data_IF_888863905713
#
_entry.id   IF_888863905713
#
_cell.length_a   1.000
_cell.length_b   1.000
_cell.length_c   1.000
_cell.angle_alpha   90.00
_cell.angle_beta   90.00
_cell.angle_gamma   90.00
#
_symmetry.space_group_name_H-M   'P 1'
#
loop_
_entity.id
_entity.type
_entity.pdbx_description
1 polymer ?
#
# COMPACT_ATOMS: atom_id res chain seq x y z
N UNK A 1 52.33 36.38 -48.22
CA UNK A 1 52.90 35.39 -47.14
C UNK A 1 52.01 36.18 -46.20
N UNK A 2 50.79 36.46 -45.54
CA UNK A 2 49.93 35.58 -44.79
C UNK A 2 50.68 35.58 -43.45
N UNK A 3 50.42 36.56 -42.66
CA UNK A 3 50.13 36.64 -41.28
C UNK A 3 48.59 36.05 -41.16
N UNK A 4 47.44 34.82 -41.14
CA UNK A 4 46.68 34.89 -40.19
C UNK A 4 46.39 35.68 -39.15
N UNK A 5 45.49 36.23 -38.31
CA UNK A 5 45.08 36.26 -36.96
C UNK A 5 44.10 35.18 -36.68
N UNK A 6 44.52 33.91 -36.47
CA UNK A 6 43.46 33.02 -35.84
C UNK A 6 42.88 33.72 -34.13
N UNK A 7 41.63 34.03 -34.17
CA UNK A 7 41.07 34.61 -33.28
C UNK A 7 40.99 33.07 -32.18
N UNK A 8 41.64 33.31 -30.76
CA UNK A 8 41.65 32.74 -30.36
C UNK A 8 40.08 32.50 -29.56
N UNK A 9 39.55 31.50 -29.36
CA UNK A 9 38.12 31.55 -28.57
C UNK A 9 38.05 30.59 -27.27
N UNK A 10 37.66 31.49 -26.23
CA UNK A 10 38.58 30.75 -25.20
C UNK A 10 37.81 29.33 -24.73
N UNK A 11 38.26 28.78 -23.53
CA UNK A 11 37.58 27.52 -23.37
C UNK A 11 36.44 27.75 -22.03
N UNK A 12 35.06 27.20 -21.99
CA UNK A 12 34.35 27.78 -21.27
C UNK A 12 34.53 27.06 -19.98
N UNK A 13 35.70 25.73 -19.58
CA UNK A 13 36.01 25.51 -18.11
C UNK A 13 36.88 26.30 -17.40
N UNK A 14 37.29 27.43 -18.09
CA UNK A 14 38.08 28.49 -17.32
C UNK A 14 36.85 30.23 -16.56
N UNK A 15 36.22 29.39 -17.24
CA UNK A 15 35.20 30.51 -16.90
C UNK A 15 34.62 31.06 -15.03
N UNK A 16 34.49 32.21 -14.67
CA UNK A 16 34.07 32.13 -13.53
C UNK A 16 32.41 31.64 -13.26
N UNK A 17 32.02 31.30 -11.56
CA UNK A 17 30.81 30.75 -11.25
C UNK A 17 29.61 31.96 -12.05
N UNK A 18 28.92 31.60 -12.80
CA UNK A 18 27.99 32.53 -13.06
C UNK A 18 27.10 32.54 -11.55
N UNK A 19 26.79 34.09 -11.40
CA UNK A 19 25.77 34.35 -9.68
C UNK A 19 24.61 34.32 -9.96
N UNK A 20 24.08 34.06 -8.94
CA UNK A 20 22.40 34.04 -9.16
C UNK A 20 21.65 35.21 -9.25
N UNK A 21 22.50 36.51 -8.84
CA UNK A 21 21.76 37.55 -9.12
C UNK A 21 21.99 37.91 -10.31
N UNK A 22 22.54 37.67 -11.41
CA UNK A 22 22.66 37.99 -12.58
C UNK A 22 21.20 38.31 -13.35
N UNK A 23 21.24 39.53 -14.28
CA UNK A 23 19.35 40.02 -14.23
C UNK A 23 18.81 38.83 -15.55
N UNK A 24 19.85 38.66 -16.54
CA UNK A 24 19.63 37.34 -17.89
C UNK A 24 19.32 36.36 -17.01
N UNK A 25 19.73 35.72 -15.66
CA UNK A 25 19.36 34.52 -15.12
C UNK A 25 18.25 34.96 -15.00
N UNK A 26 17.98 35.99 -14.08
CA UNK A 26 16.37 36.32 -13.47
C UNK A 26 15.36 36.02 -14.48
N UNK A 27 15.70 36.69 -15.64
CA UNK A 27 14.64 36.53 -16.96
C UNK A 27 14.10 35.68 -17.40
N UNK A 28 15.73 34.27 -17.60
CA UNK A 28 15.48 33.40 -17.79
C UNK A 28 14.28 32.10 -16.53
N UNK A 29 14.97 32.47 -15.49
CA UNK A 29 13.45 31.88 -14.48
C UNK A 29 12.18 32.47 -14.64
N UNK A 30 11.73 33.47 -14.85
CA UNK A 30 10.64 34.30 -14.80
C UNK A 30 9.89 34.00 -16.49
N UNK A 31 10.63 33.08 -17.43
CA UNK A 31 10.16 33.02 -18.60
C UNK A 31 8.79 32.29 -18.98
N UNK A 32 7.73 32.81 -18.70
CA UNK A 32 6.45 32.42 -18.96
C UNK A 32 6.11 31.26 -20.35
N UNK A 33 7.04 31.22 -21.37
CA UNK A 33 6.73 30.81 -23.14
C UNK A 33 8.18 30.44 -23.53
N UNK A 34 7.96 29.18 -24.37
CA UNK A 34 8.94 28.96 -25.11
C UNK A 34 9.21 30.27 -25.84
N UNK A 35 8.23 31.34 -26.59
CA UNK A 35 9.01 32.60 -27.26
C UNK A 35 9.35 33.37 -26.78
N UNK A 36 9.32 33.67 -25.25
CA UNK A 36 9.96 34.56 -24.52
C UNK A 36 11.13 33.99 -23.92
N UNK A 37 11.63 32.50 -24.30
CA UNK A 37 13.28 31.72 -24.23
C UNK A 37 13.44 32.27 -25.34
N UNK A 38 13.09 32.06 -26.50
CA UNK A 38 13.64 31.97 -27.86
C UNK A 38 13.89 33.67 -27.53
N UNK A 39 13.35 34.68 -27.39
CA UNK A 39 13.63 36.06 -27.58
C UNK A 39 14.83 36.29 -26.64
N UNK A 40 15.10 35.45 -25.62
CA UNK A 40 15.88 35.90 -24.59
C UNK A 40 17.02 35.11 -25.45
N UNK A 41 17.45 34.04 -25.79
CA UNK A 41 18.15 33.67 -26.26
C UNK A 41 18.83 33.91 -27.46
N UNK A 42 17.97 34.46 -28.76
CA UNK A 42 17.71 35.66 -29.46
C UNK A 42 18.73 37.04 -28.87
N UNK A 43 18.45 37.23 -28.40
CA UNK A 43 19.49 38.42 -27.67
C UNK A 43 20.63 38.67 -27.01
N UNK A 44 20.35 37.17 -26.30
CA UNK A 44 21.56 36.83 -25.26
C UNK A 44 23.12 36.74 -26.83
N UNK A 45 22.12 36.00 -27.64
CA UNK A 45 23.27 35.57 -28.68
C UNK A 45 23.76 37.03 -29.87
N UNK A 46 22.85 37.63 -29.47
CA UNK A 46 23.06 38.74 -30.45
C UNK A 46 24.18 39.17 -29.73
N UNK A 47 24.07 40.01 -28.38
CA UNK A 47 25.08 40.47 -27.42
C UNK A 47 26.63 39.57 -27.32
N UNK A 48 26.76 38.56 -27.22
CA UNK A 48 27.33 37.90 -27.53
C UNK A 48 28.53 37.90 -28.60
N UNK A 49 27.77 38.11 -30.11
CA UNK A 49 28.13 38.32 -31.18
C UNK A 49 28.55 39.53 -31.30
N UNK A 50 28.48 40.60 -30.38
CA UNK A 50 28.85 41.93 -30.78
C UNK A 50 29.96 42.56 -29.91
N UNK A 51 30.30 41.62 -29.13
CA UNK A 51 31.75 41.50 -27.60
C UNK A 51 32.77 41.49 -29.10
N UNK A 52 34.04 42.70 -28.62
CA UNK A 52 34.98 42.41 -29.60
C UNK A 52 35.82 41.17 -29.17
N UNK A 53 36.29 40.29 -30.56
CA UNK A 53 37.04 39.19 -30.51
C UNK A 53 38.66 39.70 -29.90
N UNK A 54 38.72 39.57 -29.06
CA UNK A 54 40.30 40.06 -28.77
C UNK A 54 41.23 38.43 -28.05
N UNK A 55 41.93 38.78 -28.62
CA UNK A 55 43.32 37.86 -28.31
C UNK A 55 43.94 38.14 -27.05
N UNK A 56 43.19 38.68 -25.76
CA UNK A 56 44.04 38.61 -24.69
C UNK A 56 44.01 37.81 -24.09
N UNK A 57 45.50 37.40 -22.92
CA UNK A 57 45.40 36.60 -21.87
C UNK A 57 44.44 36.91 -20.79
N UNK A 58 44.73 38.09 -20.87
CA UNK A 58 43.81 38.89 -19.27
C UNK A 58 42.22 38.00 -19.35
N UNK A 59 41.85 36.73 -18.52
CA UNK A 59 40.92 35.94 -18.04
C UNK A 59 39.41 36.91 -17.70
N UNK A 60 39.55 38.05 -17.08
CA UNK A 60 39.19 39.19 -16.46
C UNK A 60 38.47 39.86 -17.62
N UNK A 61 39.25 40.72 -19.17
CA UNK A 61 38.09 40.89 -19.99
C UNK A 61 37.71 39.90 -20.40
N UNK A 62 37.14 38.90 -20.63
CA UNK A 62 36.65 37.91 -21.20
C UNK A 62 35.53 37.43 -20.16
N UNK A 63 35.48 37.39 -18.81
CA UNK A 63 34.50 37.65 -17.89
C UNK A 63 33.06 37.64 -18.60
N UNK A 64 32.33 39.04 -19.71
CA UNK A 64 31.17 38.90 -20.52
C UNK A 64 30.80 38.01 -21.35
N UNK A 65 31.89 37.39 -22.02
CA UNK A 65 31.73 36.64 -22.78
C UNK A 65 31.53 34.93 -22.63
N UNK A 66 32.43 34.82 -21.37
CA UNK A 66 32.22 33.24 -20.42
C UNK A 66 30.62 33.24 -19.91
N UNK A 67 30.27 34.42 -19.16
CA UNK A 67 28.69 34.78 -18.62
C UNK A 67 27.78 34.40 -19.71
N UNK A 68 27.88 35.17 -20.98
CA UNK A 68 26.87 35.15 -22.07
C UNK A 68 26.71 33.76 -22.30
N UNK A 69 28.14 33.09 -22.54
CA UNK A 69 27.66 31.87 -23.12
C UNK A 69 27.55 30.59 -22.49
N UNK A 70 27.67 30.90 -21.15
CA UNK A 70 27.29 29.91 -20.21
C UNK A 70 24.86 30.41 -20.34
N UNK A 71 25.01 31.39 -20.36
CA UNK A 71 23.50 31.88 -20.13
C UNK A 71 22.87 31.33 -21.56
N UNK A 72 23.84 31.47 -22.81
CA UNK A 72 23.12 30.55 -23.73
C UNK A 72 23.03 29.02 -23.88
N UNK A 73 23.81 28.47 -23.18
CA UNK A 73 23.75 27.43 -22.93
C UNK A 73 22.69 26.73 -22.21
N UNK A 74 22.71 27.64 -20.90
CA UNK A 74 21.66 27.42 -19.79
C UNK A 74 19.75 27.38 -20.56
N UNK A 75 20.05 28.85 -21.46
CA UNK A 75 18.14 28.89 -22.05
C UNK A 75 18.32 28.08 -23.36
N UNK A 76 19.15 27.66 -23.92
CA UNK A 76 19.14 26.79 -24.63
C UNK A 76 19.11 25.24 -24.17
N UNK A 77 19.43 24.88 -22.75
CA UNK A 77 18.87 23.77 -22.45
C UNK A 77 17.53 23.34 -21.54
N UNK A 78 17.31 24.66 -21.13
CA UNK A 78 16.01 25.45 -20.97
C UNK A 78 14.70 24.67 -21.80
N UNK A 79 15.16 25.83 -23.15
CA UNK A 79 13.88 25.76 -24.36
C UNK A 79 13.88 23.77 -25.07
N UNK A 80 15.37 23.22 -24.42
CA UNK A 80 15.04 22.06 -25.33
C UNK A 80 14.01 21.18 -23.96
N UNK A 81 14.43 21.28 -22.85
CA UNK A 81 13.79 20.36 -21.61
C UNK A 81 11.49 21.27 -21.68
N UNK A 82 11.89 22.11 -22.13
CA UNK A 82 10.29 23.14 -22.27
C UNK A 82 10.01 22.14 -23.67
N UNK A 83 10.32 21.76 -24.73
CA UNK A 83 9.95 21.23 -25.88
C UNK A 83 9.46 20.09 -25.69
N UNK A 84 10.36 19.25 -24.65
CA UNK A 84 10.19 17.90 -24.17
C UNK A 84 9.00 17.67 -23.44
N UNK A 85 8.40 18.51 -22.48
CA UNK A 85 7.65 18.68 -21.47
C UNK A 85 6.33 19.03 -22.87
N UNK A 86 6.57 19.79 -23.31
CA UNK A 86 5.30 20.01 -24.56
C UNK A 86 4.71 19.00 -25.03
N UNK A 87 5.77 17.91 -25.44
CA UNK A 87 5.83 16.62 -26.24
C UNK A 87 5.28 15.70 -25.29
N UNK A 88 5.66 16.22 -24.40
CA UNK A 88 4.84 14.95 -23.29
C UNK A 88 3.85 15.20 -22.90
N UNK A 89 2.97 16.42 -22.71
CA UNK A 89 2.38 16.63 -22.48
C UNK A 89 0.76 16.25 -23.44
N UNK A 90 1.40 16.60 -24.90
CA UNK A 90 0.67 16.25 -26.13
C UNK A 90 0.36 14.35 -26.04
N UNK A 91 0.81 13.91 -25.71
CA UNK A 91 1.41 12.77 -25.58
C UNK A 91 0.70 12.09 -24.76
N UNK A 92 0.16 12.56 -23.76
CA UNK A 92 -0.70 12.54 -22.18
C UNK A 92 -2.21 12.76 -22.86
N UNK A 93 -2.83 13.64 -23.46
CA UNK A 93 -3.71 14.27 -23.85
C UNK A 93 -4.25 12.83 -25.05
N UNK A 94 -3.13 12.38 -26.21
CA UNK A 94 -3.87 11.48 -26.63
C UNK A 94 -3.56 10.12 -26.00
N UNK A 95 -3.42 10.15 -25.20
CA UNK A 95 -4.02 8.68 -24.17
C UNK A 95 -5.61 8.95 -23.80
N UNK A 96 -5.27 9.85 -22.62
CA UNK A 96 -6.68 10.10 -22.34
C UNK A 96 -7.95 10.50 -24.12
N UNK A 97 -7.60 10.85 -25.16
CA UNK A 97 -8.52 10.46 -25.92
C UNK A 97 -8.81 9.26 -26.72
N UNK A 98 -7.56 8.17 -26.81
CA UNK A 98 -8.00 6.63 -27.02
C UNK A 98 -8.80 6.33 -25.68
N UNK A 99 -8.67 6.56 -24.22
CA UNK A 99 -9.54 6.19 -23.40
C UNK A 99 -11.00 6.55 -22.71
N UNK A 100 -11.18 8.05 -23.80
CA UNK A 100 -12.28 8.51 -24.11
C UNK A 100 -13.21 7.70 -25.06
N UNK A 101 -12.33 7.25 -26.18
CA UNK A 101 -12.96 6.38 -27.25
C UNK A 101 -13.30 5.17 -27.04
N UNK A 102 -12.58 4.74 -25.95
CA UNK A 102 -13.17 3.57 -25.35
C UNK A 102 -14.59 3.58 -24.42
N UNK A 103 -14.42 4.11 -23.77
CA UNK A 103 -15.64 4.44 -23.12
C UNK A 103 -16.45 4.46 -23.91
N UNK A 104 -16.78 5.60 -24.94
CA UNK A 104 -18.00 5.82 -25.87
C UNK A 104 -18.03 4.49 -26.40
N UNK A 105 -17.05 3.39 -26.87
CA UNK A 105 -17.69 2.39 -27.12
C UNK A 105 -19.06 1.74 -27.09
N UNK A 106 -19.12 1.97 -25.47
CA UNK A 106 -20.45 1.54 -25.01
C UNK A 106 -20.31 -0.61 -24.06
N UNK A 107 -19.09 -0.34 -24.64
CA UNK A 107 -18.17 -1.81 -24.59
C UNK A 107 -17.94 -1.80 -22.76
N UNK A 108 -19.18 -2.46 -21.88
CA UNK A 108 -18.74 -2.68 -20.29
C UNK A 108 -17.73 -4.08 -20.13
N UNK A 109 -17.00 -4.66 -21.07
CA UNK A 109 -16.29 -5.70 -20.66
C UNK A 109 -15.27 -5.63 -20.32
N UNK A 110 -14.72 -7.02 -19.08
CA UNK A 110 -13.37 -6.35 -18.18
C UNK A 110 -12.29 -5.81 -19.34
N UNK A 111 -12.36 -6.53 -20.05
CA UNK A 111 -11.31 -6.00 -21.22
C UNK A 111 -11.28 -4.71 -21.39
N UNK A 112 -12.50 -4.22 -21.99
CA UNK A 112 -12.71 -2.86 -22.00
C UNK A 112 -12.05 -1.53 -21.08
N UNK A 113 -12.45 -2.08 -19.67
CA UNK A 113 -13.00 -1.55 -18.76
C UNK A 113 -10.89 -1.80 -18.37
N UNK A 114 -10.56 -2.66 -18.10
CA UNK A 114 -8.82 -2.38 -17.96
C UNK A 114 -8.18 -1.47 -18.71
N UNK A 115 -8.64 -1.80 -20.63
CA UNK A 115 -7.73 -1.08 -21.52
C UNK A 115 -8.03 0.34 -21.33
N UNK A 116 -9.10 1.04 -20.64
CA UNK A 116 -9.65 2.60 -20.63
C UNK A 116 -8.67 3.08 -19.05
N UNK A 117 -8.74 2.27 -17.94
CA UNK A 117 -8.01 2.06 -16.96
C UNK A 117 -6.34 2.41 -17.09
N UNK A 118 -5.68 1.40 -17.60
CA UNK A 118 -4.38 1.67 -18.78
C UNK A 118 -4.09 3.16 -19.37
N UNK A 119 -4.59 3.09 -20.18
CA UNK A 119 -4.75 4.17 -21.10
C UNK A 119 -4.70 5.84 -19.73
N UNK A 120 -5.99 5.87 -19.08
CA UNK A 120 -5.64 7.23 -17.84
C UNK A 120 -4.48 6.63 -17.36
N UNK A 121 -4.37 5.72 -16.47
CA UNK A 121 -2.68 5.80 -15.73
C UNK A 121 -1.86 5.57 -16.43
N UNK A 122 -1.57 5.79 -17.99
CA UNK A 122 -0.50 5.88 -18.87
C UNK A 122 -0.35 7.46 -19.38
N UNK A 123 -1.74 8.11 -19.24
CA UNK A 123 -1.98 9.45 -19.38
C UNK A 123 -1.42 10.36 -18.14
N UNK A 124 -1.23 10.08 -17.01
CA UNK A 124 -1.23 10.78 -15.66
C UNK A 124 0.08 10.41 -15.45
N UNK A 125 0.55 9.11 -15.74
CA UNK A 125 2.38 8.69 -15.62
C UNK A 125 2.54 9.70 -16.63
N UNK A 126 2.60 10.00 -17.70
CA UNK A 126 3.23 10.87 -18.98
C UNK A 126 3.31 11.91 -18.03
N UNK A 127 2.71 12.90 -17.89
CA UNK A 127 1.96 14.44 -17.34
C UNK A 127 3.08 14.25 -15.66
N UNK A 128 3.31 13.22 -15.42
CA UNK A 128 4.26 13.45 -14.16
C UNK A 128 5.47 13.31 -14.73
N UNK A 129 6.27 13.09 -14.99
CA UNK A 129 7.40 13.19 -15.83
C UNK A 129 7.60 15.07 -16.09
N UNK A 130 7.24 15.45 -16.20
CA UNK A 130 7.09 17.08 -16.33
C UNK A 130 7.82 17.69 -14.70
N UNK A 131 9.08 18.19 -15.24
CA UNK A 131 9.40 18.99 -14.28
C UNK A 131 8.72 19.74 -13.09
N UNK A 132 8.81 20.34 -12.19
CA UNK A 132 8.07 21.01 -11.50
C UNK A 132 8.32 22.58 -11.83
N UNK A 133 9.92 22.62 -12.37
CA UNK A 133 10.28 23.86 -12.69
C UNK A 133 10.08 24.19 -14.35
N UNK A 134 9.01 23.60 -14.54
CA UNK A 134 8.40 23.91 -16.66
C UNK A 134 7.60 24.68 -16.32
N UNK A 135 7.26 25.80 -17.72
CA UNK A 135 6.20 26.28 -17.83
C UNK A 135 5.02 25.55 -18.06
N UNK A 136 5.00 24.13 -18.36
CA UNK A 136 4.38 23.42 -18.37
C UNK A 136 3.29 22.94 -17.19
N UNK A 137 4.09 23.28 -15.62
CA UNK A 137 3.84 22.13 -14.41
C UNK A 137 2.81 22.28 -14.12
N UNK A 138 2.31 23.38 -13.78
CA UNK A 138 0.49 24.05 -13.41
C UNK A 138 -0.32 23.37 -14.59
N UNK A 139 -0.03 23.19 -15.32
CA UNK A 139 -1.16 22.67 -16.40
C UNK A 139 -1.26 21.39 -16.56
N UNK A 140 -0.24 20.38 -15.99
CA UNK A 140 0.25 18.89 -15.75
C UNK A 140 -0.38 18.69 -15.01
N UNK A 141 -0.03 19.15 -13.41
CA UNK A 141 -1.07 19.30 -12.37
C UNK A 141 -2.23 19.05 -12.29
N UNK A 142 -3.12 20.27 -12.98
CA UNK A 142 -4.36 20.52 -13.15
C UNK A 142 -4.94 18.99 -14.29
N UNK A 143 -4.28 18.78 -14.67
CA UNK A 143 -4.36 17.46 -15.76
C UNK A 143 -4.34 16.17 -15.11
N UNK A 144 -3.54 15.99 -14.26
CA UNK A 144 -3.35 14.63 -13.77
C UNK A 144 -4.45 14.84 -12.35
N UNK A 145 -4.70 15.73 -11.41
CA UNK A 145 -5.85 15.99 -10.60
C UNK A 145 -7.46 16.00 -11.26
N UNK A 146 -7.57 16.12 -12.80
CA UNK A 146 -8.43 15.92 -13.52
C UNK A 146 -8.95 14.15 -13.76
N UNK A 147 -7.43 13.74 -14.27
CA UNK A 147 -7.36 12.14 -14.95
C UNK A 147 -7.78 11.28 -13.81
N UNK A 148 -7.49 11.62 -12.82
CA UNK A 148 -7.51 10.97 -11.48
C UNK A 148 -8.56 10.61 -10.80
N UNK A 149 -9.60 11.99 -11.45
CA UNK A 149 -11.16 11.96 -10.82
C UNK A 149 -11.85 10.80 -12.06
N UNK A 150 -10.99 10.58 -13.03
CA UNK A 150 -12.06 10.20 -14.57
C UNK A 150 -11.85 8.27 -13.87
N UNK A 151 -10.45 8.53 -13.39
CA UNK A 151 -9.71 6.89 -13.33
C UNK A 151 -10.15 6.07 -12.71
N UNK A 152 -10.22 6.83 -11.24
CA UNK A 152 -10.74 6.17 -10.07
C UNK A 152 -12.17 5.44 -10.15
N UNK A 153 -13.04 5.85 -10.58
CA UNK A 153 -14.53 4.82 -10.88
C UNK A 153 -14.33 3.91 -11.63
N UNK A 154 -13.63 3.86 -12.93
CA UNK A 154 -13.14 2.69 -13.95
C UNK A 154 -12.10 1.96 -13.01
N UNK A 155 -11.54 1.77 -12.31
CA UNK A 155 -10.35 0.78 -11.52
C UNK A 155 -11.64 0.32 -10.61
N UNK A 156 -12.73 0.87 -10.05
CA UNK A 156 -13.52 0.30 -9.15
C UNK A 156 -14.11 -0.48 -9.89
N UNK A 157 -14.92 -0.46 -11.45
CA UNK A 157 -15.51 -1.07 -12.17
C UNK A 157 -14.65 -2.63 -12.34
N UNK A 158 -13.25 -2.77 -13.12
CA UNK A 158 -11.97 -3.50 -13.40
C UNK A 158 -12.16 -4.20 -11.52
N UNK A 159 -12.02 -3.51 -10.84
CA UNK A 159 -11.79 -4.69 -9.48
C UNK A 159 -12.52 -4.81 -9.02
N UNK A 160 -14.14 -4.71 -9.37
CA UNK A 160 -15.37 -5.74 -9.35
C UNK A 160 -15.52 -6.51 -10.12
N UNK A 161 -15.20 -6.49 -11.09
CA UNK A 161 -15.36 -7.81 -12.34
C UNK A 161 -14.18 -8.45 -11.97
N UNK A 162 -13.32 -7.94 -11.61
CA UNK A 162 -12.09 -9.22 -10.92
C UNK A 162 -12.87 -9.66 -10.03
N UNK A 163 -13.23 -9.45 -8.87
CA UNK A 163 -14.09 -9.77 -7.92
C UNK A 163 -15.16 -10.84 -7.79
N UNK A 164 -15.60 -10.73 -9.13
CA UNK A 164 -17.21 -11.13 -9.24
C UNK A 164 -17.45 -12.76 -8.94
N UNK A 165 -16.21 -13.48 -9.16
CA UNK A 165 -16.26 -14.77 -8.59
C UNK A 165 -16.40 -14.95 -6.87
N UNK A 166 -15.62 -14.24 -6.50
CA UNK A 166 -16.09 -14.07 -5.19
C UNK A 166 -17.73 -13.78 -4.59
N UNK A 167 -18.52 -12.72 -5.38
CA UNK A 167 -19.38 -12.72 -4.97
C UNK A 167 -20.36 -13.94 -5.60
N UNK A 168 -19.74 -14.52 -6.24
CA UNK A 168 -20.64 -15.74 -6.94
C UNK A 168 -20.25 -16.95 -5.92
N UNK A 169 -18.91 -16.96 -5.47
CA UNK A 169 -19.07 -18.41 -4.77
C UNK A 169 -19.83 -17.80 -3.16
N UNK A 170 -19.99 -16.48 -2.62
CA UNK A 170 -20.57 -16.16 -1.77
C UNK A 170 -22.83 -16.43 -1.83
N UNK A 171 -22.92 -15.99 -3.21
CA UNK A 171 -24.03 -16.26 -3.54
C UNK A 171 -24.63 -17.70 -3.84
N UNK A 172 -23.73 -18.46 -4.16
CA UNK A 172 -24.08 -20.02 -4.12
C UNK A 172 -24.29 -20.58 -3.04
N UNK A 173 -24.13 -19.92 -1.16
CA UNK A 173 -23.87 -20.43 -0.18
C UNK A 173 -25.93 -20.32 0.23
N UNK A 174 -26.35 -19.45 -0.38
CA UNK A 174 -27.74 -18.47 -0.01
C UNK A 174 -28.21 -17.98 0.78
N UNK A 175 -26.76 -17.68 1.49
CA UNK A 175 -26.35 -16.37 2.41
C UNK A 175 -25.48 -15.40 2.30
N UNK A 176 -25.64 -14.68 1.00
CA UNK A 176 -24.31 -14.19 0.72
C UNK A 176 -24.50 -12.65 1.65
N UNK A 177 -25.36 -11.93 1.91
CA UNK A 177 -25.26 -10.89 2.52
C UNK A 177 -24.49 -11.00 3.97
N UNK A 178 -24.69 -12.27 5.01
CA UNK A 178 -23.35 -12.22 5.68
C UNK A 178 -22.04 -12.88 5.87
N UNK A 179 -21.81 -12.95 4.27
CA UNK A 179 -20.48 -13.46 4.09
C UNK A 179 -19.60 -12.39 3.81
N UNK A 180 -18.65 -12.27 3.84
CA UNK A 180 -17.26 -11.19 3.71
C UNK A 180 -16.30 -11.93 3.69
N UNK A 181 -15.17 -12.21 2.51
CA UNK A 181 -14.46 -12.67 1.59
C UNK A 181 -13.64 -11.32 1.53
N UNK A 182 -12.12 -11.61 2.13
CA UNK A 182 -11.47 -10.59 1.32
C UNK A 182 -9.55 -12.23 1.00
N UNK A 183 -8.74 -11.57 -0.29
CA UNK A 183 -8.25 -12.44 -1.10
C UNK A 183 -7.00 -11.70 -1.41
N UNK A 184 -5.58 -11.73 -0.85
CA UNK A 184 -4.98 -11.18 -1.47
C UNK A 184 -3.58 -11.88 -2.04
N UNK A 185 -2.94 -11.37 -2.92
CA UNK A 185 -2.00 -12.46 -3.63
C UNK A 185 -0.86 -11.17 -2.65
N UNK A 186 0.29 -11.93 -1.88
CA UNK A 186 1.65 -11.31 -0.86
C UNK A 186 2.18 -10.12 -1.54
N UNK A 187 1.82 -10.51 -2.83
CA UNK A 187 2.77 -9.52 -3.78
C UNK A 187 1.83 -7.94 -3.99
N UNK A 188 0.55 -8.06 -3.39
CA UNK A 188 -0.17 -6.71 -3.10
C UNK A 188 -1.58 -6.82 -4.01
N UNK A 189 -1.59 -7.87 -4.98
CA UNK A 189 -3.15 -8.00 -5.66
C UNK A 189 -3.88 -8.66 -5.00
N UNK A 190 -5.04 -7.78 -4.63
CA UNK A 190 -6.36 -8.06 -3.49
C UNK A 190 -7.43 -7.92 -4.51
N UNK A 191 -8.77 -9.20 -3.90
CA UNK A 191 -10.01 -9.18 -4.35
C UNK A 191 -10.39 -9.04 -3.20
N UNK A 192 -12.12 -8.36 -3.27
CA UNK A 192 -12.69 -9.10 -2.15
C UNK A 192 -14.47 -8.81 -2.37
N UNK A 193 -15.05 -9.22 -1.06
CA UNK A 193 -16.36 -9.20 -1.45
C UNK A 193 -16.59 -8.99 -0.43
N UNK A 194 -17.54 -7.73 0.43
CA UNK A 194 -18.20 -6.81 1.24
C UNK A 194 -16.54 -6.74 2.04
N UNK A 195 -15.47 -6.75 1.68
CA UNK A 195 -14.16 -6.59 2.63
C UNK A 195 -14.45 -5.90 3.37
N UNK A 196 -15.32 -4.54 3.05
CA UNK A 196 -14.57 -2.96 3.90
C UNK A 196 -15.64 -3.20 4.80
N UNK A 197 -16.98 -4.02 5.14
CA UNK A 197 -18.11 -4.32 5.27
C UNK A 197 -17.68 -4.65 7.29
N UNK A 198 -17.77 -4.18 8.50
CA UNK A 198 -17.42 -4.79 9.62
C UNK A 198 -18.56 -6.10 9.43
N UNK A 199 -17.85 -7.61 9.85
CA UNK A 199 -18.85 -8.14 10.41
C UNK A 199 -19.25 -7.73 11.58
N UNK A 200 -21.04 -8.36 12.28
CA UNK A 200 -21.42 -8.47 13.41
C UNK A 200 -20.33 -8.44 14.67
N UNK A 201 -19.24 -9.15 14.73
CA UNK A 201 -18.70 -9.08 15.87
C UNK A 201 -16.75 -9.44 14.95
N UNK A 202 -15.94 -8.88 15.48
CA UNK A 202 -14.47 -9.60 15.50
C UNK A 202 -14.44 -10.62 15.94
N UNK A 203 -15.23 -11.22 16.59
CA UNK A 203 -14.67 -12.28 17.73
C UNK A 203 -13.13 -12.65 17.86
N UNK A 204 -12.77 -13.87 18.19
CA UNK A 204 -11.31 -14.06 18.62
C UNK A 204 -10.09 -13.31 16.89
N UNK A 205 -10.51 -12.66 15.84
CA UNK A 205 -10.03 -12.26 15.00
C UNK A 205 -9.03 -10.98 15.63
N UNK A 206 -9.82 -10.66 16.32
CA UNK A 206 -9.14 -8.95 16.88
C UNK A 206 -7.94 -9.49 17.75
N UNK A 207 -7.54 -10.76 18.06
CA UNK A 207 -6.27 -10.93 18.26
C UNK A 207 -5.02 -10.79 17.74
N UNK A 208 -5.17 -10.34 16.10
CA UNK A 208 -4.33 -10.07 15.16
C UNK A 208 -3.83 -9.18 15.02
N UNK A 209 -4.81 -8.10 15.48
CA UNK A 209 -5.06 -6.68 15.92
C UNK A 209 -4.21 -6.44 16.66
N UNK A 210 -4.61 -6.80 18.07
CA UNK A 210 -3.33 -6.54 19.29
C UNK A 210 -2.39 -7.05 19.29
N UNK A 211 -1.53 -8.38 18.92
CA UNK A 211 -0.16 -8.64 18.09
C UNK A 211 0.57 -7.89 17.27
N UNK A 212 -0.09 -7.56 16.44
CA UNK A 212 -0.04 -6.43 15.33
C UNK A 212 0.76 -4.86 16.28
N UNK A 213 -0.44 -4.20 17.15
CA UNK A 213 0.03 -3.25 18.03
C UNK A 213 1.17 -3.77 19.14
N UNK A 214 1.12 -4.99 19.46
CA UNK A 214 2.43 -5.12 20.59
C UNK A 214 3.38 -5.50 19.66
N UNK A 215 3.82 -5.40 18.85
CA UNK A 215 5.47 -5.81 18.07
C UNK A 215 5.23 -4.33 17.81
N UNK A 216 4.62 -4.01 17.39
CA UNK A 216 4.94 -2.34 16.95
C UNK A 216 5.61 -1.21 18.30
N UNK A 217 4.84 -1.39 19.12
CA UNK A 217 4.90 -0.78 20.81
C UNK A 217 6.44 -1.53 20.77
N UNK A 218 6.77 -2.57 20.87
CA UNK A 218 8.08 -3.56 21.66
C UNK A 218 9.04 -3.24 20.52
N UNK A 219 8.89 -3.03 19.14
CA UNK A 219 10.13 -1.99 18.42
C UNK A 219 10.47 -0.89 19.04
N UNK A 220 9.28 -0.02 19.18
CA UNK A 220 9.53 1.34 19.04
C UNK A 220 10.03 1.61 20.51
N UNK A 221 9.66 1.30 21.47
CA UNK A 221 10.52 1.22 22.97
C UNK A 221 11.03 0.37 23.25
N UNK A 222 12.08 -0.37 22.16
CA UNK A 222 12.84 -1.48 22.54
C UNK A 222 12.55 -2.22 23.93
N UNK A 223 11.94 -3.08 23.91
CA UNK A 223 11.45 -3.85 24.88
C UNK A 223 11.94 -5.22 24.49
N UNK A 224 12.19 -6.16 25.78
CA UNK A 224 12.98 -7.44 25.16
C UNK A 224 11.75 -8.07 25.52
N UNK A 225 11.40 -8.92 24.51
CA UNK A 225 10.39 -10.47 24.42
C UNK A 225 10.68 -11.16 25.48
N UNK A 226 11.87 -11.07 25.85
CA UNK A 226 12.01 -12.58 27.16
C UNK A 226 11.39 -11.92 28.10
N UNK A 227 10.91 -10.69 28.61
CA UNK A 227 10.94 -9.96 29.65
C UNK A 227 9.52 -10.57 30.29
N UNK A 228 9.41 -10.66 31.63
CA UNK A 228 8.16 -11.25 31.81
C UNK A 228 6.96 -10.07 32.72
N UNK A 229 6.05 -10.46 32.37
CA UNK A 229 4.83 -10.26 32.27
C UNK A 229 3.73 -10.90 33.18
N UNK A 230 3.37 -10.07 34.52
CA UNK A 230 2.62 -10.45 35.61
C UNK A 230 0.74 -10.76 34.73
N UNK A 231 0.40 -11.66 35.12
CA UNK A 231 -0.98 -12.12 34.28
C UNK A 231 -2.00 -11.61 35.74
N UNK A 232 -2.87 -10.39 35.37
CA UNK A 232 -3.53 -9.91 36.55
C UNK A 232 -5.07 -10.91 36.72
N UNK A 233 -4.77 -11.07 37.76
CA UNK A 233 -6.55 -11.80 38.29
C UNK A 233 -7.32 -11.38 37.98
N UNK A 234 -7.41 -9.79 37.41
CA UNK A 234 -9.09 -8.63 37.23
C UNK A 234 -8.80 -9.35 35.56
N UNK A 235 -8.05 -9.73 35.12
CA UNK A 235 -8.21 -10.02 33.67
C UNK A 235 -8.94 -12.10 33.54
N UNK A 236 -9.02 -12.29 34.21
CA UNK A 236 -9.41 -13.45 34.28
C UNK A 236 -11.19 -13.83 33.83
N UNK A 237 -11.10 -15.03 32.63
CA UNK A 237 -11.84 -15.11 32.08
C UNK A 237 -12.16 -16.32 31.36
N UNK A 238 -13.12 -17.09 31.00
CA UNK A 238 -13.30 -18.44 30.34
C UNK A 238 -12.03 -18.36 28.97
N UNK A 239 -11.34 -19.25 29.20
CA UNK A 239 -10.69 -19.77 27.68
C UNK A 239 -11.35 -20.28 26.45
N UNK A 240 -10.93 -20.65 25.23
CA UNK A 240 -11.43 -21.89 24.22
C UNK A 240 -10.39 -23.24 25.03
N UNK A 241 -11.29 -24.55 24.89
CA UNK A 241 -10.98 -25.31 25.20
C UNK A 241 -9.64 -25.86 24.65
N UNK A 242 -8.24 -26.16 25.91
CA UNK A 242 -7.22 -26.30 25.75
C UNK A 242 -6.23 -25.48 25.55
N UNK A 243 -6.47 -23.84 26.15
CA UNK A 243 -5.86 -22.76 26.30
C UNK A 243 -5.28 -22.64 27.50
N UNK A 244 -4.03 -22.51 27.72
CA UNK A 244 -3.14 -22.65 29.36
C UNK A 244 -2.77 -21.02 29.91
N UNK A 245 -3.31 -20.39 30.07
CA UNK A 245 -2.43 -19.26 31.07
C UNK A 245 -2.81 -19.61 32.52
N UNK A 246 -2.28 -18.85 33.41
CA UNK A 246 -2.81 -18.74 34.67
C UNK A 246 -2.35 -17.61 34.91
N UNK A 247 -4.44 -16.84 35.62
CA UNK A 247 -4.04 -15.77 36.44
C UNK A 247 -2.34 -15.82 38.15
N UNK A 248 -2.30 -14.74 38.22
CA UNK A 248 -1.29 -14.63 39.55
C UNK A 248 0.21 -15.38 39.19
N UNK A 249 0.47 -15.46 37.83
CA UNK A 249 1.72 -15.40 37.38
C UNK A 249 2.49 -15.31 36.45
N UNK A 250 3.74 -14.96 36.16
CA UNK A 250 4.44 -14.31 35.38
C UNK A 250 4.62 -15.41 34.11
N UNK A 251 4.91 -14.66 32.65
CA UNK A 251 5.29 -15.38 31.99
C UNK A 251 5.82 -14.52 30.90
N UNK A 252 6.78 -14.55 30.00
CA UNK A 252 7.56 -13.95 29.19
C UNK A 252 6.72 -13.31 28.32
N UNK A 253 7.01 -12.17 27.74
CA UNK A 253 5.99 -11.57 26.87
C UNK A 253 5.79 -12.00 25.31
N UNK A 254 6.60 -12.67 24.78
CA UNK A 254 6.36 -13.83 24.01
C UNK A 254 5.79 -14.87 24.10
N UNK A 255 5.81 -15.36 25.36
CA UNK A 255 4.64 -16.88 25.30
C UNK A 255 3.56 -16.10 26.10
N UNK A 256 2.88 -14.84 26.06
CA UNK A 256 1.66 -14.34 26.28
C UNK A 256 0.86 -13.85 25.04
N UNK A 257 1.88 -13.52 23.90
CA UNK A 257 1.44 -13.21 22.75
C UNK A 257 1.09 -14.54 21.68
N UNK A 258 2.41 -15.51 22.02
CA UNK A 258 2.10 -16.72 21.27
C UNK A 258 0.96 -17.37 21.78
N UNK A 259 0.47 -17.53 23.27
CA UNK A 259 -0.75 -18.21 23.72
C UNK A 259 -1.71 -17.49 23.26
N UNK A 260 -1.85 -16.07 23.02
CA UNK A 260 -3.14 -15.49 22.68
C UNK A 260 -3.27 -15.83 21.10
N UNK A 261 -2.19 -15.95 19.87
CA UNK A 261 -2.75 -16.56 18.65
C UNK A 261 -2.83 -17.68 18.60
N UNK A 262 -2.01 -18.64 19.12
CA UNK A 262 -1.80 -20.68 18.99
C UNK A 262 -3.11 -20.68 20.02
N UNK A 263 -3.22 -20.53 20.88
CA UNK A 263 -4.63 -21.33 21.79
C UNK A 263 -5.90 -20.66 21.79
N UNK A 264 -5.56 -19.08 21.27
CA UNK A 264 -6.93 -17.75 21.27
C UNK A 264 -7.20 -18.05 22.53
N UNK A 265 -6.05 -18.13 23.31
CA UNK A 265 -6.06 -17.69 24.70
C UNK A 265 -6.51 -16.02 25.01
N UNK A 266 -8.25 -15.87 25.57
CA UNK A 266 -8.62 -14.28 26.10
C UNK A 266 -8.19 -14.05 27.41
N UNK A 267 -7.43 -14.62 28.44
CA UNK A 267 -6.78 -14.37 29.21
C UNK A 267 -5.59 -13.25 28.90
N UNK A 268 -4.53 -14.23 28.02
CA UNK A 268 -3.43 -13.66 27.29
C UNK A 268 -4.06 -12.36 26.70
N UNK A 269 -4.94 -12.48 25.90
CA UNK A 269 -5.39 -10.90 25.06
C UNK A 269 -5.57 -10.26 26.23
N UNK A 270 -6.76 -10.03 27.13
CA UNK A 270 -6.49 -9.00 28.13
C UNK A 270 -5.58 -8.65 29.37
N UNK A 271 -4.60 -9.42 28.81
CA UNK A 271 -3.33 -8.38 30.02
C UNK A 271 -2.86 -7.96 28.53
N UNK A 272 -2.77 -8.45 27.41
CA UNK A 272 -1.97 -7.42 26.59
C UNK A 272 -2.48 -6.55 25.87
N UNK A 273 -4.13 -6.49 26.12
CA UNK A 273 -4.50 -4.96 25.65
C UNK A 273 -4.06 -3.97 26.92
N UNK A 274 -4.10 -4.86 28.25
CA UNK A 274 -3.61 -3.57 29.35
C UNK A 274 -2.23 -3.62 29.20
N UNK A 275 -1.43 -4.31 29.12
CA UNK A 275 -0.19 -3.81 28.85
C UNK A 275 0.09 -2.72 27.61
N UNK A 276 -0.69 -2.62 26.61
CA UNK A 276 -0.45 -1.85 25.41
C UNK A 276 -1.20 -0.81 25.98
N UNK A 277 -2.53 -0.78 26.39
CA UNK A 277 -2.91 0.69 26.81
C UNK A 277 -4.05 0.86 25.50
N UNK A 278 -5.19 1.09 25.75
CA UNK A 278 -5.88 1.76 24.77
C UNK A 278 -5.97 2.82 23.58
N UNK A 279 -5.36 3.56 24.43
CA UNK A 279 -4.80 5.00 23.48
C UNK A 279 -3.70 4.08 22.50
N UNK A 280 -2.90 4.06 23.30
CA UNK A 280 -1.52 3.56 22.01
C UNK A 280 -1.71 2.43 20.97
N UNK A 281 -2.86 1.58 21.68
CA UNK A 281 -3.54 0.31 20.72
C UNK A 281 -3.79 0.99 19.67
N UNK A 282 -4.99 1.65 19.38
CA UNK A 282 -5.43 2.17 18.75
C UNK A 282 -4.75 2.71 17.75
N UNK A 283 -3.96 4.14 18.29
CA UNK A 283 -3.32 5.04 17.54
C UNK A 283 -2.07 4.32 16.46
N UNK A 284 -1.65 3.13 17.25
CA UNK A 284 -1.10 2.60 16.71
C UNK A 284 -1.32 1.95 15.37
N UNK A 285 -2.64 1.28 15.57
CA UNK A 285 -3.09 0.39 14.42
C UNK A 285 -3.77 1.47 13.47
N UNK A 286 -3.98 2.72 13.59
CA UNK A 286 -4.38 3.56 12.56
C UNK A 286 -3.26 4.18 11.92
N UNK A 287 -1.96 4.34 12.18
CA UNK A 287 -0.86 4.74 11.82
C UNK A 287 -0.29 3.87 11.15
N UNK A 288 -0.58 2.04 11.53
CA UNK A 288 -0.61 1.15 10.47
C UNK A 288 -0.98 1.13 9.66
N UNK A 289 -2.11 1.56 9.25
CA UNK A 289 -3.24 2.12 8.35
C UNK A 289 -4.60 0.59 8.38
N UNK A 290 -4.68 0.73 9.17
CA UNK A 290 -6.05 -0.09 10.18
C UNK A 290 -6.87 0.56 10.38
N UNK A 291 -7.75 1.90 9.78
CA UNK A 291 -8.57 2.94 10.37
C UNK A 291 -9.95 2.58 11.35
N UNK A 292 -10.36 1.06 10.35
CA UNK A 292 -11.53 0.36 10.79
C UNK A 292 -11.51 -0.69 11.74
N UNK A 293 -10.55 -1.38 11.89
CA UNK A 293 -9.97 -1.90 13.30
C UNK A 293 -10.00 -1.16 14.98
N UNK A 294 -10.48 -1.38 15.59
CA UNK A 294 -10.69 -0.70 16.85
C UNK A 294 -10.84 -1.89 18.12
N UNK A 295 -9.96 -1.75 19.08
CA UNK A 295 -10.43 -2.50 20.20
C UNK A 295 -10.43 -1.48 21.56
N UNK A 296 -11.54 -1.72 21.61
CA UNK A 296 -11.86 -0.94 22.72
C UNK A 296 -13.31 -1.41 23.62
N UNK A 297 -12.81 -2.94 23.95
CA UNK A 297 -13.07 -3.75 25.55
C UNK A 297 -12.49 -5.14 25.02
N UNK A 298 -12.19 -5.83 26.40
CA UNK A 298 -11.63 -6.96 26.72
C UNK A 298 -12.64 -8.37 26.07
N UNK A 299 -12.21 -9.14 26.14
CA UNK A 299 -12.39 -10.15 25.51
C UNK A 299 -13.29 -11.08 27.20
N UNK A 300 -14.77 -11.52 26.54
CA UNK A 300 -15.66 -12.28 27.79
C UNK A 300 -15.75 -13.65 27.19
N UNK A 301 -15.27 -14.91 27.98
CA UNK A 301 -15.32 -16.12 27.68
C UNK A 301 -16.98 -16.47 28.05
N UNK A 302 -17.52 -17.27 28.39
CA UNK A 302 -18.98 -17.97 28.52
C UNK A 302 -19.83 -16.90 29.25
N UNK A 303 -19.28 -16.54 30.30
CA UNK A 303 -19.92 -16.38 31.89
C UNK A 303 -19.12 -14.75 32.15
N UNK A 304 -17.95 -15.00 32.66
CA UNK A 304 -17.09 -14.60 32.93
C UNK A 304 -16.38 -13.05 33.06
N UNK A 305 -16.50 -12.35 33.29
CA UNK A 305 -16.15 -10.55 32.75
C UNK A 305 -15.19 -10.54 33.57
N UNK A 306 -14.55 -9.86 32.88
CA UNK A 306 -13.01 -8.72 33.46
C UNK A 306 -13.46 -8.03 34.39
N UNK A 307 -12.74 -8.25 35.87
CA UNK A 307 -13.55 -6.89 36.91
C UNK A 307 -12.98 -5.78 36.56
N UNK A 308 -12.04 -5.34 36.09
CA UNK A 308 -10.99 -4.29 35.93
C UNK A 308 -11.05 -3.81 34.85
N UNK A 309 -10.88 -2.62 33.78
CA UNK A 309 -10.54 -1.86 32.59
C UNK A 309 -11.38 -2.50 31.61
N UNK A 310 -12.70 -2.81 31.50
CA UNK A 310 -13.60 -4.04 30.42
C UNK A 310 -13.47 -3.39 28.69
N UNK A 311 -13.12 -2.00 29.00
CA UNK A 311 -13.41 -0.99 28.24
C UNK A 311 -15.02 -0.43 27.76
N UNK A 312 -15.40 0.41 27.40
CA UNK A 312 -16.37 0.70 26.70
C UNK A 312 -17.35 0.36 25.34
N UNK A 313 -16.74 0.38 24.25
CA UNK A 313 -17.61 0.29 22.99
C UNK A 313 -17.24 -1.41 22.40
N UNK A 314 -18.13 -1.82 21.48
CA UNK A 314 -17.81 -3.10 20.69
C UNK A 314 -16.20 -2.73 20.43
N UNK A 315 -15.26 -4.31 19.85
CA UNK A 315 -14.45 -4.23 19.40
C UNK A 315 -14.98 -4.23 17.69
N UNK A 316 -14.28 -3.65 16.84
CA UNK A 316 -14.81 -3.72 15.34
C UNK A 316 -13.25 -4.14 14.62
N UNK A 317 -13.54 -4.63 13.47
CA UNK A 317 -12.18 -4.85 11.99
C UNK A 317 -13.08 -5.35 10.97
N UNK A 318 -12.23 -5.38 9.79
CA UNK A 318 -12.85 -5.78 8.48
C UNK A 318 -12.08 -6.87 7.82
N UNK A 319 -12.54 -7.57 7.09
CA UNK A 319 -11.51 -8.46 6.36
C UNK A 319 -10.39 -8.36 5.55
N UNK A 320 -10.99 -7.36 5.02
CA UNK A 320 -9.90 -6.37 3.85
C UNK A 320 -8.83 -5.61 4.90
N UNK A 321 -9.25 -5.52 6.09
CA UNK A 321 -8.00 -4.90 7.13
C UNK A 321 -7.05 -6.12 8.07
N UNK A 322 -7.67 -7.35 8.17
CA UNK A 322 -7.11 -8.46 8.51
C UNK A 322 -6.26 -8.99 7.40
N UNK A 323 -6.84 -9.02 6.19
CA UNK A 323 -6.08 -9.77 5.01
C UNK A 323 -5.04 -9.07 4.99
N UNK A 324 -4.71 -7.62 4.92
CA UNK A 324 -3.86 -7.01 5.15
C UNK A 324 -2.86 -6.92 5.62
N UNK A 325 -3.22 -7.17 7.40
CA UNK A 325 -2.15 -7.46 8.46
C UNK A 325 -1.56 -8.47 7.82
N UNK A 326 -2.07 -9.13 7.59
CA UNK A 326 -1.63 -11.24 7.09
C UNK A 326 0.02 -10.67 5.88
N UNK A 327 -0.57 -10.29 5.10
CA UNK A 327 -0.28 -9.93 3.84
C UNK A 327 1.09 -8.97 4.27
N UNK A 328 1.46 -8.07 5.41
CA UNK A 328 2.22 -7.51 5.98
C UNK A 328 3.02 -8.53 6.77
N UNK A 329 2.79 -9.18 7.67
CA UNK A 329 3.44 -10.22 8.22
C UNK A 329 3.80 -10.98 7.05
N UNK A 330 3.25 -12.14 6.32
CA UNK A 330 3.89 -12.92 5.51
C UNK A 330 5.03 -12.12 4.82
N UNK A 331 5.25 -10.78 4.49
CA UNK A 331 6.10 -10.06 3.63
C UNK A 331 7.05 -9.27 4.39
N UNK A 332 7.26 -9.72 5.56
CA UNK A 332 8.16 -9.27 7.38
C UNK A 332 8.42 -7.19 6.77
N UNK A 333 7.13 -6.85 6.63
CA UNK A 333 6.90 -5.45 6.20
C UNK A 333 7.67 -5.02 7.46
N UNK A 334 6.82 -5.33 9.01
CA UNK A 334 7.84 -4.45 10.10
C UNK A 334 8.84 -5.57 11.10
N UNK A 335 9.22 -4.76 12.15
CA UNK A 335 10.17 -6.01 13.23
C UNK A 335 8.82 -6.30 13.70
N UNK A 336 9.48 -8.23 14.01
CA UNK A 336 8.67 -8.71 14.81
C UNK A 336 7.84 -9.12 14.29
N UNK A 337 6.97 -9.20 13.00
CA UNK A 337 6.37 -10.26 12.17
C UNK A 337 6.91 -11.61 12.39
N UNK A 338 8.01 -12.15 12.21
CA UNK A 338 8.48 -13.65 12.57
C UNK A 338 8.04 -14.39 13.69
N UNK A 339 7.36 -13.22 14.75
CA UNK A 339 7.04 -13.79 16.18
C UNK A 339 5.30 -14.30 15.96
N UNK A 340 4.78 -12.65 15.43
CA UNK A 340 3.43 -13.27 14.64
C UNK A 340 3.09 -14.50 13.98
N UNK A 341 4.24 -14.73 12.95
CA UNK A 341 4.04 -15.47 11.90
C UNK A 341 4.28 -16.51 13.15
N UNK A 342 5.15 -17.18 13.64
CA UNK A 342 5.81 -18.30 14.18
C UNK A 342 4.42 -18.33 14.95
N UNK A 343 3.67 -18.22 15.49
CA UNK A 343 2.62 -18.02 16.32
C UNK A 343 1.32 -18.37 15.57
N UNK A 344 0.61 -17.72 14.64
CA UNK A 344 -0.37 -18.24 13.27
C UNK A 344 0.13 -19.41 13.09
N UNK A 345 1.36 -20.09 12.38
CA UNK A 345 1.82 -21.74 11.95
C UNK A 345 1.70 -22.15 13.50
N UNK A 346 1.53 -21.80 13.92
CA UNK A 346 1.13 -22.98 16.13
C UNK A 346 0.08 -22.88 16.07
N UNK A 347 -1.08 -22.64 15.56
CA UNK A 347 -2.32 -22.37 15.90
C UNK A 347 -2.38 -23.93 15.80
N UNK A 348 -3.45 -24.54 17.44
CA UNK A 348 -4.09 -25.72 17.81
C UNK A 348 -5.46 -25.42 17.01
N UNK A 349 -6.06 -25.08 16.92
CA UNK A 349 -7.82 -24.89 16.22
C UNK A 349 -7.70 -25.04 15.03
N UNK A 350 -7.84 -26.35 14.22
CA UNK A 350 -7.49 -26.80 13.08
C UNK A 350 -9.02 -26.73 12.41
N UNK A 351 -10.10 -26.26 12.64
CA UNK A 351 -11.71 -27.11 12.65
C UNK A 351 -11.64 -26.00 11.65
N UNK A 352 -10.89 -24.95 11.22
CA UNK A 352 -11.20 -23.77 10.03
C UNK A 352 -10.17 -24.03 9.09
N UNK A 353 -9.43 -23.18 8.64
CA UNK A 353 -8.81 -22.88 7.58
C UNK A 353 -8.04 -24.40 7.12
N UNK A 354 -7.47 -24.85 7.95
CA UNK A 354 -6.61 -26.35 8.07
C UNK A 354 -7.07 -27.13 7.63
N UNK A 355 -8.60 -27.21 8.16
CA UNK A 355 -9.45 -28.49 7.70
C UNK A 355 -9.94 -28.27 6.04
N UNK A 356 -10.45 -27.29 6.33
CA UNK A 356 -11.02 -26.96 4.71
C UNK A 356 -9.71 -27.55 3.87
N UNK A 357 -8.51 -26.75 3.44
CA UNK A 357 -7.23 -26.77 2.78
C UNK A 357 -6.96 -28.73 2.31
N UNK A 358 -7.43 -29.17 3.97
CA UNK A 358 -6.71 -30.48 3.69
C UNK A 358 -7.59 -31.55 2.41
N UNK A 359 -8.95 -30.97 2.28
CA UNK A 359 -10.05 -31.27 1.06
C UNK A 359 -9.21 -31.56 -0.15
N UNK A 360 -8.47 -30.21 -0.67
CA UNK A 360 -7.80 -29.99 -1.73
C UNK A 360 -6.56 -30.95 -2.27
N UNK A 361 -5.91 -30.46 -3.14
CA UNK A 361 -4.62 -31.10 -3.86
C UNK A 361 -3.70 -30.62 -2.89
N UNK A 362 -3.40 -31.18 -2.09
CA UNK A 362 -2.26 -31.50 -1.46
C UNK A 362 -0.51 -31.56 -1.76
N UNK A 363 -0.65 -31.74 -3.10
CA UNK A 363 0.51 -31.61 -3.46
C UNK A 363 1.21 -29.83 -4.09
N UNK A 364 -0.43 -29.65 -4.27
CA UNK A 364 -0.43 -28.32 -4.57
C UNK A 364 -0.89 -26.99 -3.52
N UNK A 365 -1.62 -27.35 -2.82
CA UNK A 365 -2.46 -26.50 -2.01
C UNK A 365 -1.70 -26.63 -0.49
N UNK A 366 -0.85 -25.76 0.28
CA UNK A 366 -0.57 -26.29 1.57
C UNK A 366 -1.08 -24.89 2.67
N UNK A 367 -1.47 -25.09 3.81
CA UNK A 367 -1.77 -24.04 5.20
C UNK A 367 -0.26 -23.79 5.41
N UNK A 368 -0.42 -22.45 5.71
CA UNK A 368 0.89 -21.96 6.63
C UNK A 368 0.42 -21.18 7.29
N UNK A 369 -0.62 -21.57 8.18
CA UNK A 369 -0.83 -20.44 9.52
C UNK A 369 -2.30 -20.05 9.41
N UNK A 370 -3.04 -19.79 10.48
CA UNK A 370 -4.15 -19.11 10.79
C UNK A 370 -4.64 -18.39 12.12
N UNK A 371 -5.45 -17.43 12.19
CA UNK A 371 -6.32 -16.93 13.29
C UNK A 371 -7.56 -17.21 12.93
N UNK A 372 -8.14 -18.22 14.04
CA UNK A 372 -9.92 -18.43 14.11
C UNK A 372 -10.60 -17.50 14.79
N UNK A 373 -11.84 -17.41 14.73
CA UNK A 373 -12.41 -16.46 15.54
C UNK A 373 -13.90 -17.17 15.41
N UNK A 374 -14.43 -17.64 16.59
CA UNK A 374 -16.16 -17.97 16.55
C UNK A 374 -17.14 -16.98 17.99
N UNK A 375 -17.85 -16.63 17.87
CA UNK A 375 -18.89 -17.02 18.98
C UNK A 375 -20.67 -16.78 18.55
N UNK A 376 -21.31 -16.29 18.72
CA UNK A 376 -22.51 -15.84 18.78
C UNK A 376 -22.76 -15.26 17.19
N UNK A 377 -22.01 -14.37 17.00
CA UNK A 377 -22.14 -13.45 16.11
C UNK A 377 -21.63 -13.68 14.72
N UNK A 378 -20.54 -14.37 14.80
CA UNK A 378 -19.91 -14.78 13.65
C UNK A 378 -19.17 -15.75 13.99
N UNK A 379 -18.40 -16.30 12.90
CA UNK A 379 -17.82 -17.50 12.70
C UNK A 379 -16.58 -17.09 11.43
N UNK A 380 -15.38 -17.16 11.15
CA UNK A 380 -14.44 -16.90 10.42
C UNK A 380 -13.03 -17.38 10.90
N UNK A 381 -12.11 -17.02 10.13
CA UNK A 381 -10.85 -17.61 9.74
C UNK A 381 -9.87 -16.49 9.12
N UNK A 382 -8.71 -16.04 9.72
CA UNK A 382 -7.64 -15.24 8.51
C UNK A 382 -6.66 -16.20 8.70
N UNK A 383 -6.23 -16.55 7.23
CA UNK A 383 -5.38 -17.48 6.93
C UNK A 383 -3.98 -17.22 5.70
N UNK A 384 -3.21 -17.69 6.13
CA UNK A 384 -2.14 -17.87 4.79
C UNK A 384 -2.36 -19.22 4.54
N UNK A 385 -2.19 -19.21 2.80
CA UNK A 385 -2.03 -20.28 1.68
C UNK A 385 -1.31 -20.67 0.93
N UNK A 386 -0.41 -21.63 0.86
CA UNK A 386 0.59 -21.51 -0.36
C UNK A 386 -0.21 -22.34 -1.37
N UNK A 387 -0.37 -21.66 -2.97
CA UNK A 387 -1.27 -22.75 -4.06
C UNK A 387 0.00 -22.63 -5.16
N UNK A 388 0.46 -23.31 -5.60
CA UNK A 388 1.39 -23.89 -6.12
C UNK A 388 2.79 -23.40 -5.37
N UNK A 389 3.10 -22.30 -5.90
CA UNK A 389 4.61 -21.46 -5.63
C UNK A 389 4.29 -20.20 -4.88
N UNK A 390 2.91 -19.46 -5.28
CA UNK A 390 2.24 -18.39 -4.68
C UNK A 390 1.93 -18.35 -3.48
N UNK A 391 1.83 -17.62 -2.70
CA UNK A 391 1.29 -17.15 -1.07
C UNK A 391 -0.15 -16.44 -1.43
N UNK A 392 -1.00 -16.76 -0.75
CA UNK A 392 -2.43 -15.93 -0.69
C UNK A 392 -2.72 -15.51 0.78
N UNK A 393 -2.86 -14.60 1.19
CA UNK A 393 -3.48 -14.45 2.39
C UNK A 393 -4.98 -14.56 2.34
N UNK A 394 -6.30 -15.13 3.15
CA UNK A 394 -7.22 -15.61 2.96
C UNK A 394 -8.21 -14.35 4.41
N UNK A 395 -9.06 -13.95 4.53
CA UNK A 395 -10.23 -14.10 5.32
C UNK A 395 -11.41 -14.11 5.28
N UNK A 396 -12.26 -14.93 5.82
CA UNK A 396 -13.78 -15.25 5.51
C UNK A 396 -14.05 -15.49 6.43
N UNK A 397 -15.51 -14.42 6.91
CA UNK A 397 -16.06 -14.32 7.82
C UNK A 397 -17.67 -14.48 7.84
N UNK A 398 -18.46 -15.37 8.38
CA UNK A 398 -20.04 -15.34 8.46
C UNK A 398 -20.87 -14.72 9.63
N UNK A 399 -21.23 -14.05 9.76
CA UNK A 399 -22.83 -13.43 10.31
C UNK A 399 -23.47 -14.43 10.67
N UNK A 400 -23.75 -14.35 12.26
CA UNK A 400 -25.00 -14.88 12.85
C UNK A 400 -24.57 -16.72 12.41
N UNK A 401 -23.83 -17.19 12.22
CA UNK A 401 -23.66 -18.67 12.11
C UNK A 401 -22.83 -19.29 12.94
N UNK A 402 -23.04 -20.44 13.07
CA UNK A 402 -22.41 -21.58 14.26
C UNK A 402 -21.47 -22.94 12.64
N UNK A 403 -22.19 -22.70 11.50
CA UNK A 403 -21.79 -23.63 10.55
C UNK A 403 -20.30 -23.28 10.26
N UNK A 404 -19.72 -24.16 10.76
CA UNK A 404 -18.17 -24.88 10.57
C UNK A 404 -17.99 -25.02 9.29
N UNK A 405 -18.92 -26.03 8.34
CA UNK A 405 -18.42 -26.72 7.41
C UNK A 405 -19.51 -25.39 6.07
N UNK A 406 -20.38 -24.51 6.15
CA UNK A 406 -20.11 -23.75 5.44
C UNK A 406 -19.18 -22.62 5.57
N UNK A 407 -18.32 -22.23 6.55
CA UNK A 407 -17.07 -21.44 6.32
C UNK A 407 -15.64 -22.38 5.68
N UNK A 408 -15.91 -23.31 5.63
CA UNK A 408 -14.75 -24.69 5.30
C UNK A 408 -15.23 -24.37 3.33
N UNK A 409 -16.39 -24.87 3.34
CA UNK A 409 -16.52 -24.84 1.91
C UNK A 409 -16.30 -23.40 1.22
N UNK A 410 -16.81 -22.19 1.72
CA UNK A 410 -16.63 -21.01 1.14
C UNK A 410 -15.07 -20.59 0.97
N UNK A 411 -14.36 -21.25 2.05
CA UNK A 411 -12.27 -21.31 2.07
C UNK A 411 -12.15 -22.47 0.88
N UNK A 412 -12.44 -23.50 1.01
CA UNK A 412 -12.30 -24.27 -0.11
C UNK A 412 -12.32 -23.27 -1.58
N UNK A 413 -13.55 -23.14 -2.07
CA UNK A 413 -13.86 -22.72 -3.18
C UNK A 413 -12.99 -21.73 -3.82
N UNK A 414 -13.17 -20.76 -2.81
CA UNK A 414 -11.65 -19.39 -3.74
C UNK A 414 -11.02 -20.10 -3.33
N UNK A 415 -10.35 -21.08 -2.76
CA UNK A 415 -8.50 -21.77 -3.10
C UNK A 415 -9.13 -22.58 -4.27
N UNK A 416 -9.76 -23.39 -4.51
CA UNK A 416 -10.47 -24.03 -6.03
C UNK A 416 -10.38 -23.62 -7.02
N UNK A 417 -10.97 -21.78 -7.19
CA UNK A 417 -10.83 -21.09 -7.84
C UNK A 417 -9.89 -20.72 -8.52
N UNK A 418 -8.94 -20.32 -7.50
CA UNK A 418 -7.22 -20.27 -7.56
C UNK A 418 -6.78 -21.42 -8.60
N UNK A 419 -6.95 -22.20 -8.09
CA UNK A 419 -6.25 -23.83 -8.75
C UNK A 419 -6.67 -24.10 -10.03
N UNK A 420 -7.90 -23.80 -10.61
CA UNK A 420 -8.88 -24.10 -11.83
C UNK A 420 -8.69 -22.64 -12.58
N UNK A 421 -8.41 -21.45 -12.23
CA UNK A 421 -8.32 -20.21 -12.98
C UNK A 421 -7.29 -19.34 -13.20
N UNK A 422 -6.10 -20.08 -12.26
CA UNK A 422 -4.81 -19.10 -12.52
C UNK A 422 -4.70 -18.23 -11.18
N UNK A 423 -3.27 -17.90 -11.07
CA UNK A 423 -3.10 -16.82 -9.92
C UNK A 423 -3.46 -15.61 -10.09
N UNK A 424 -4.08 -14.90 -9.42
CA UNK A 424 -4.52 -13.33 -9.63
C UNK A 424 -3.18 -12.61 -9.96
N UNK A 425 -2.10 -13.04 -9.71
CA UNK A 425 -0.60 -12.62 -10.36
C UNK A 425 -0.44 -13.16 -11.65
N UNK A 426 -0.36 -12.83 -12.96
CA UNK A 426 0.26 -13.82 -13.87
C UNK A 426 1.79 -13.54 -14.23
N UNK A 427 2.68 -14.25 -13.95
CA UNK A 427 4.07 -14.80 -13.61
C UNK A 427 4.78 -14.02 -14.86
N UNK A 428 4.56 -12.62 -14.86
CA UNK A 428 5.35 -12.05 -16.06
C UNK A 428 5.35 -10.52 -16.13
N UNK A 429 5.69 -9.81 -14.80
CA UNK A 429 6.01 -8.83 -14.29
C UNK A 429 7.51 -8.27 -14.12
#
# INVERSE_FOLDING_TARGET
>A
MTLGLTAIHPMLAMAPKLTDSHPLLQELNEAASLDSLYQLRDRIQTDLSSLPKTTSQDTKRLDPYYTLAQLTQRVTQRIQGEKQAETVYRRALELANQAMTTRQSGDDSLQALQQEEFLWQAAIDQLATIPEDSIQAEQAEEKIAQYRRIVEPVAKKVDRALSEFLEEIAEDTGQSSAIRISLCHELGECRDYQGDVPPESPASLIKLPVAVALMQMVADEGIDLDEEVYIDPHNFTENADGAKIFIDHEYPLREVMARMINESNNIATNQLVDYIGWDALNTILTERGFPNTTVSTKLVGESIYPTENMGSAPNTTTTNELTEMMRQIYTFQHPGDEEILDALVGQSDWDFGYTALKRLDRKRVTWIGEKTGQNSKVIGSTLGVKVDDERYLLTVTIDNSANQILLREVIQEVVQHILDNGHLVTSGR
#
